data_IF_384313759662
#
_entry.id   IF_384313759662
#
_cell.length_a   1.000
_cell.length_b   1.000
_cell.length_c   1.000
_cell.angle_alpha   90.00
_cell.angle_beta   90.00
_cell.angle_gamma   90.00
#
_symmetry.space_group_name_H-M   'P 1'
#
loop_
_entity.id
_entity.type
_entity.pdbx_description
1 polymer ?
#
# COMPACT_ATOMS: atom_id res chain seq x y z
N UNK A 1 14.45 5.05 1.68
CA UNK A 1 12.74 4.52 2.26
C UNK A 1 12.35 6.27 2.43
N UNK A 2 12.07 7.18 1.95
CA UNK A 2 12.03 8.68 1.90
C UNK A 2 10.63 9.18 2.86
N UNK A 3 9.14 8.04 2.65
CA UNK A 3 8.31 8.40 3.50
C UNK A 3 7.81 7.49 4.17
N UNK A 4 8.79 6.62 4.93
CA UNK A 4 8.79 6.22 6.00
C UNK A 4 9.29 7.23 7.33
N UNK A 5 8.13 7.90 8.24
CA UNK A 5 7.98 8.71 9.38
C UNK A 5 8.58 8.11 10.18
N UNK A 6 9.81 8.82 11.36
CA UNK A 6 10.47 8.39 12.29
C UNK A 6 9.49 7.95 13.37
N UNK A 7 9.47 7.57 14.50
CA UNK A 7 8.81 7.06 15.41
C UNK A 7 8.57 8.16 15.97
N UNK A 8 7.08 8.58 16.77
CA UNK A 8 7.08 9.95 17.41
C UNK A 8 6.75 9.15 18.75
N UNK A 9 7.16 9.90 19.74
CA UNK A 9 6.82 10.27 21.18
C UNK A 9 7.08 11.48 21.25
N UNK A 10 5.50 11.35 22.31
CA UNK A 10 5.39 12.97 22.79
C UNK A 10 4.65 12.75 24.43
N UNK A 11 5.34 13.32 25.61
CA UNK A 11 5.00 13.52 26.54
C UNK A 11 3.80 14.91 26.35
N UNK A 12 2.65 14.65 26.63
CA UNK A 12 1.98 15.96 26.42
C UNK A 12 1.42 16.92 27.73
N UNK A 13 1.81 16.06 28.99
CA UNK A 13 1.62 16.46 30.29
C UNK A 13 2.47 15.73 30.89
N UNK A 14 2.80 16.35 32.30
CA UNK A 14 3.99 14.94 33.40
C UNK A 14 2.86 13.66 33.44
N UNK A 15 3.92 12.39 33.07
CA UNK A 15 2.98 11.29 33.30
C UNK A 15 2.12 10.68 31.88
N UNK A 16 1.76 11.46 31.22
CA UNK A 16 0.87 11.78 29.66
C UNK A 16 1.62 11.17 28.61
N UNK A 17 2.22 9.66 28.27
CA UNK A 17 2.75 9.73 27.28
C UNK A 17 2.25 9.37 26.04
N UNK A 18 2.29 9.59 24.78
CA UNK A 18 1.59 9.42 23.20
C UNK A 18 2.97 8.50 22.47
N UNK A 19 2.28 7.94 22.06
CA UNK A 19 3.06 7.37 20.79
C UNK A 19 2.38 6.77 19.71
N UNK A 20 2.97 7.26 18.21
CA UNK A 20 2.46 6.61 16.85
C UNK A 20 3.45 5.59 16.12
N UNK A 21 2.27 4.36 16.12
CA UNK A 21 2.88 2.84 15.68
C UNK A 21 2.18 2.78 14.58
N UNK A 22 3.39 2.64 13.39
CA UNK A 22 2.69 2.45 11.72
C UNK A 22 2.57 0.36 11.92
N UNK A 23 1.71 0.01 11.84
CA UNK A 23 1.28 -0.93 11.25
C UNK A 23 0.73 -1.11 9.76
N UNK A 24 1.08 -2.67 8.59
CA UNK A 24 0.76 -2.53 7.52
C UNK A 24 -0.66 -3.20 7.69
N UNK A 25 -1.55 -2.70 6.31
CA UNK A 25 -2.73 -3.41 6.35
C UNK A 25 -2.24 -4.85 5.91
N UNK A 26 -3.16 -5.82 6.19
CA UNK A 26 -2.99 -7.06 6.69
C UNK A 26 -3.20 -8.23 4.89
N UNK A 27 -4.30 -7.51 4.73
CA UNK A 27 -4.74 -7.98 3.01
C UNK A 27 -4.96 -6.53 2.22
N UNK A 28 -4.48 -6.47 1.04
CA UNK A 28 -5.05 -5.57 0.29
C UNK A 28 -5.28 -5.83 -1.40
N UNK A 29 -6.29 -5.01 -2.02
CA UNK A 29 -6.82 -5.88 -3.08
C UNK A 29 -6.59 -4.06 -4.28
N UNK A 30 -5.55 -4.52 -5.41
CA UNK A 30 -4.92 -3.71 -6.22
C UNK A 30 -5.60 -4.12 -7.59
N UNK A 31 -6.83 -2.92 -8.14
CA UNK A 31 -7.43 -2.71 -9.00
C UNK A 31 -6.17 -2.15 -10.27
N UNK A 32 -6.34 -2.90 -11.41
CA UNK A 32 -5.27 -1.99 -12.47
C UNK A 32 -6.59 -2.23 -13.55
N UNK A 33 -7.06 -0.83 -14.05
CA UNK A 33 -7.71 -0.68 -15.22
C UNK A 33 -7.31 -1.81 -16.62
N UNK A 34 -7.72 -2.58 -17.23
CA UNK A 34 -7.47 -3.07 -18.33
C UNK A 34 -8.71 -3.00 -19.08
N UNK A 35 -8.31 -2.90 -20.56
CA UNK A 35 -9.46 -2.20 -21.80
C UNK A 35 -9.10 -2.30 -22.98
N UNK A 36 -8.76 -0.40 -23.21
CA UNK A 36 -7.87 -0.38 -24.37
C UNK A 36 -6.78 -0.40 -24.45
N UNK A 37 -6.29 -0.40 -23.42
CA UNK A 37 -4.80 -0.14 -23.03
C UNK A 37 -4.05 -1.14 -21.49
N UNK A 38 -2.85 -1.34 -22.00
CA UNK A 38 -2.20 -2.24 -20.46
C UNK A 38 -1.76 -0.71 -19.95
N UNK A 39 -2.23 -0.69 -18.74
CA UNK A 39 -1.18 -0.03 -17.72
C UNK A 39 -0.24 -0.85 -16.36
N UNK A 40 0.76 -1.20 -16.97
CA UNK A 40 1.85 -1.34 -15.96
C UNK A 40 2.29 -1.03 -15.08
N UNK A 41 2.23 0.85 -15.39
CA UNK A 41 2.55 2.09 -13.99
C UNK A 41 1.64 2.18 -13.55
N UNK A 42 0.60 1.91 -13.55
CA UNK A 42 -1.08 1.83 -12.67
C UNK A 42 -0.48 0.60 -11.50
N UNK A 43 -0.26 -0.83 -12.28
CA UNK A 43 0.20 -1.97 -11.25
C UNK A 43 1.32 -1.61 -10.34
N UNK A 44 2.45 -0.53 -10.93
CA UNK A 44 3.30 -0.47 -9.95
C UNK A 44 3.40 0.65 -8.94
N UNK A 45 2.40 1.62 -9.19
CA UNK A 45 2.30 2.71 -8.41
C UNK A 45 1.44 2.28 -7.02
N UNK A 46 0.65 0.88 -7.45
CA UNK A 46 -0.63 0.43 -5.92
C UNK A 46 0.70 -0.58 -5.36
N UNK A 47 1.31 -1.68 -6.41
CA UNK A 47 1.97 -2.81 -5.68
C UNK A 47 3.43 -2.84 -4.79
N UNK A 48 4.13 -1.76 -5.41
CA UNK A 48 5.30 -1.42 -4.94
C UNK A 48 5.25 -0.66 -3.17
N UNK A 49 4.39 0.00 -3.13
CA UNK A 49 4.28 0.42 -1.88
C UNK A 49 3.43 0.11 -0.91
N UNK A 50 2.66 -0.70 -1.80
CA UNK A 50 2.03 -2.24 -0.55
C UNK A 50 2.99 -3.09 -0.11
N UNK A 51 3.58 -3.40 -0.98
CA UNK A 51 4.90 -3.94 -0.60
C UNK A 51 6.11 -3.41 -0.03
N UNK A 52 6.81 -2.66 -0.16
CA UNK A 52 7.35 -1.60 0.66
C UNK A 52 6.71 -1.62 2.06
N UNK A 53 5.11 -1.16 2.60
CA UNK A 53 4.68 -0.90 3.65
C UNK A 53 5.02 -2.34 4.23
N UNK A 54 4.95 -3.70 3.54
CA UNK A 54 4.66 -4.75 4.40
C UNK A 54 3.55 -5.42 4.49
N UNK A 55 2.38 -5.12 3.24
CA UNK A 55 1.02 -5.88 3.58
C UNK A 55 1.21 -7.45 3.19
N UNK A 56 1.03 -8.58 4.08
CA UNK A 56 1.10 -10.25 4.01
C UNK A 56 0.54 -10.52 2.99
N UNK A 57 -0.29 -10.03 1.91
CA UNK A 57 -1.47 -10.53 1.25
C UNK A 57 -1.32 -8.98 0.06
N UNK A 58 -1.50 -9.22 -1.16
CA UNK A 58 -1.72 -8.37 -2.04
C UNK A 58 -2.31 -8.72 -3.49
N UNK A 59 -4.01 -8.81 -3.56
CA UNK A 59 -4.52 -9.21 -4.63
C UNK A 59 -4.20 -8.47 -5.76
N UNK A 60 -3.91 -8.39 -6.68
CA UNK A 60 -4.03 -7.95 -8.73
C UNK A 60 -5.62 -8.12 -9.14
N UNK A 61 -6.47 -7.49 -9.47
CA UNK A 61 -7.17 -7.51 -10.28
C UNK A 61 -7.26 -7.19 -11.58
N UNK A 62 -7.32 -7.65 -12.40
CA UNK A 62 -7.61 -7.06 -13.90
C UNK A 62 -8.50 -7.61 -14.51
N UNK A 63 -9.56 -6.93 -15.76
CA UNK A 63 -10.31 -7.34 -16.67
C UNK A 63 -9.25 -7.85 -17.67
N UNK A 64 -9.64 -8.93 -18.24
CA UNK A 64 -8.63 -9.73 -18.99
C UNK A 64 -9.12 -8.97 -21.17
N UNK A 65 -7.88 -8.97 -21.39
CA UNK A 65 -8.60 -8.53 -22.85
C UNK A 65 -9.84 -9.92 -23.29
N UNK A 66 -10.57 -9.64 -24.32
CA UNK A 66 -11.51 -10.24 -25.74
C UNK A 66 -10.64 -11.72 -25.80
N UNK A 67 -9.53 -11.88 -25.69
CA UNK A 67 -8.90 -13.37 -26.44
C UNK A 67 -8.89 -14.01 -25.10
N UNK A 68 -9.14 -13.09 -23.42
CA UNK A 68 -8.56 -13.73 -21.83
C UNK A 68 -7.22 -13.53 -21.62
N UNK A 69 -6.53 -12.92 -22.70
CA UNK A 69 -5.05 -12.53 -21.79
C UNK A 69 -4.74 -10.58 -21.20
#
# INVERSE_FOLDING_TARGET
MAQQSEPMEVETMPGVKCRRVTRPINRVGVYVPGGTAVLPSSALMLSVPAGIAGCATIVLATPPRPDGS
#
